data_IF_654094720980
#
_entry.id   IF_654094720980
#
_cell.length_a   1.000
_cell.length_b   1.000
_cell.length_c   1.000
_cell.angle_alpha   90.00
_cell.angle_beta   90.00
_cell.angle_gamma   90.00
#
_symmetry.space_group_name_H-M   'P 1'
#
loop_
_entity.id
_entity.type
_entity.pdbx_description
1 polymer ?
#
# COMPACT_ATOMS: atom_id res chain seq x y z
N UNK A 1 -22.34 -0.21 -17.09
CA UNK A 1 -21.97 -0.98 -18.29
C UNK A 1 -21.30 -1.93 -17.46
N UNK A 2 -21.63 -3.44 -18.94
CA UNK A 2 -21.44 -5.19 -18.65
C UNK A 2 -20.29 -4.56 -19.19
N UNK A 3 -19.26 -5.52 -18.24
CA UNK A 3 -17.63 -5.86 -18.59
C UNK A 3 -17.73 -7.21 -18.57
N UNK A 4 -16.65 -7.55 -19.06
CA UNK A 4 -16.25 -9.42 -19.57
C UNK A 4 -15.80 -10.10 -18.17
N UNK A 5 -14.39 -9.08 -17.57
CA UNK A 5 -13.33 -9.61 -16.79
C UNK A 5 -13.52 -8.95 -15.24
N UNK A 6 -13.88 -7.75 -15.37
CA UNK A 6 -13.78 -6.84 -14.13
C UNK A 6 -15.21 -5.72 -14.03
N UNK A 7 -15.29 -5.49 -13.12
CA UNK A 7 -16.35 -4.24 -12.70
C UNK A 7 -16.13 -3.77 -11.32
N UNK A 8 -16.23 -2.63 -10.57
CA UNK A 8 -15.92 -2.13 -9.98
C UNK A 8 -17.18 -1.15 -9.51
N UNK A 9 -17.46 -1.06 -8.05
CA UNK A 9 -18.46 -0.24 -7.72
C UNK A 9 -18.68 0.58 -6.22
N UNK A 10 -18.91 1.24 -5.84
CA UNK A 10 -18.92 1.79 -4.79
C UNK A 10 -20.31 2.46 -3.82
N UNK A 11 -20.92 1.74 -2.84
CA UNK A 11 -21.73 1.73 -2.15
C UNK A 11 -21.26 2.79 -1.14
N UNK A 12 -22.30 3.96 -0.98
CA UNK A 12 -22.15 4.84 -0.41
C UNK A 12 -23.29 4.86 0.93
N UNK A 13 -23.13 5.85 2.31
CA UNK A 13 -23.51 4.84 3.18
C UNK A 13 -23.00 4.13 4.28
N UNK A 14 -23.88 4.02 5.16
CA UNK A 14 -23.85 3.26 6.25
C UNK A 14 -24.39 1.55 6.14
N UNK A 15 -24.28 0.50 6.52
CA UNK A 15 -24.09 -0.54 6.56
C UNK A 15 -25.87 -0.79 6.16
N UNK A 16 -26.19 -1.09 5.13
CA UNK A 16 -27.52 -2.03 5.50
C UNK A 16 -27.85 -3.29 4.36
N UNK A 17 -28.17 -3.50 4.91
CA UNK A 17 -28.39 -5.34 4.86
C UNK A 17 -29.40 -5.75 3.59
N UNK A 18 -30.32 -5.50 3.43
CA UNK A 18 -31.00 -5.53 2.18
C UNK A 18 -30.66 -4.67 0.98
N UNK A 19 -30.23 -3.71 1.52
CA UNK A 19 -29.75 -2.97 0.33
C UNK A 19 -28.50 -3.29 -0.34
N UNK A 20 -27.63 -3.69 0.84
CA UNK A 20 -25.93 -4.31 0.12
C UNK A 20 -26.61 -5.44 -0.54
N UNK A 21 -27.27 -6.11 -0.45
CA UNK A 21 -27.51 -7.38 -1.10
C UNK A 21 -27.63 -7.16 -2.15
N UNK A 22 -29.19 -6.53 -2.48
CA UNK A 22 -29.74 -5.63 -3.83
C UNK A 22 -28.03 -5.49 -5.05
N UNK A 23 -27.46 -4.16 -4.71
CA UNK A 23 -26.04 -4.20 -4.39
C UNK A 23 -25.12 -4.78 -5.21
N UNK A 24 -24.93 -5.72 -4.17
CA UNK A 24 -23.80 -7.11 -4.67
C UNK A 24 -24.74 -7.53 -5.87
N UNK A 25 -26.08 -8.04 -5.69
CA UNK A 25 -26.38 -8.84 -6.89
C UNK A 25 -26.69 -8.14 -8.37
N UNK A 26 -27.01 -6.64 -8.30
CA UNK A 26 -26.55 -5.74 -9.00
C UNK A 26 -25.25 -5.84 -10.25
N UNK A 27 -24.67 -5.33 -8.93
CA UNK A 27 -22.77 -5.18 -9.51
C UNK A 27 -22.56 -6.71 -10.34
N UNK A 28 -22.73 -7.94 -9.77
CA UNK A 28 -22.58 -9.33 -10.03
C UNK A 28 -23.07 -9.67 -11.54
N UNK A 29 -24.34 -8.82 -11.74
CA UNK A 29 -24.92 -9.00 -13.21
C UNK A 29 -24.63 -7.98 -14.06
N UNK A 30 -23.47 -6.98 -13.47
CA UNK A 30 -22.98 -6.86 -14.61
C UNK A 30 -21.51 -6.90 -15.47
N UNK A 31 -21.20 -8.12 -14.21
CA UNK A 31 -20.03 -8.75 -14.73
C UNK A 31 -20.39 -10.30 -15.73
N UNK A 32 -20.01 -9.89 -17.20
CA UNK A 32 -20.59 -11.30 -18.26
C UNK A 32 -20.18 -12.62 -18.50
N UNK A 33 -18.74 -12.24 -17.26
CA UNK A 33 -18.20 -13.61 -16.85
C UNK A 33 -18.64 -14.56 -16.01
N UNK A 34 -18.95 -16.01 -16.15
CA UNK A 34 -19.86 -16.58 -15.25
C UNK A 34 -19.59 -17.12 -13.74
N UNK A 35 -18.10 -16.78 -13.74
CA UNK A 35 -17.52 -16.49 -12.29
C UNK A 35 -16.52 -15.37 -11.90
N UNK A 36 -16.97 -15.35 -10.99
CA UNK A 36 -16.09 -14.15 -9.63
C UNK A 36 -14.71 -15.08 -9.20
N UNK A 37 -13.67 -14.96 -9.78
CA UNK A 37 -12.59 -15.84 -8.72
C UNK A 37 -12.10 -14.76 -7.94
N UNK A 38 -12.24 -13.91 -8.06
CA UNK A 38 -11.68 -12.54 -6.79
C UNK A 38 -12.90 -11.53 -6.53
N UNK A 39 -12.92 -10.96 -5.45
CA UNK A 39 -13.45 -10.21 -5.16
C UNK A 39 -12.19 -9.05 -4.15
N UNK A 40 -12.09 -7.84 -4.25
CA UNK A 40 -11.47 -6.91 -3.54
C UNK A 40 -12.47 -6.16 -2.84
N UNK A 41 -12.69 -5.66 -1.39
CA UNK A 41 -13.32 -4.92 -0.75
C UNK A 41 -12.47 -4.17 0.31
N UNK A 42 -13.00 -2.26 -0.09
CA UNK A 42 -12.19 -1.90 0.56
C UNK A 42 -13.32 -0.92 1.92
N UNK A 43 -13.52 -1.04 3.08
CA UNK A 43 -14.85 -0.73 3.63
C UNK A 43 -14.26 0.84 4.72
N UNK A 44 -14.95 1.80 4.32
CA UNK A 44 -14.39 3.09 5.87
C UNK A 44 -14.69 2.61 7.28
N UNK A 45 -14.21 3.46 7.92
CA UNK A 45 -14.48 2.71 9.28
C UNK A 45 -16.06 2.57 9.71
N UNK A 46 -16.62 3.16 9.37
CA UNK A 46 -18.07 3.07 9.65
C UNK A 46 -18.70 1.83 9.76
N UNK A 47 -17.98 0.90 8.46
CA UNK A 47 -17.99 -0.35 8.71
C UNK A 47 -17.99 -1.58 9.69
N UNK A 48 -16.73 -1.37 10.61
CA UNK A 48 -16.09 -2.05 11.18
C UNK A 48 -17.17 -2.73 12.38
N UNK A 49 -18.34 -2.23 12.78
CA UNK A 49 -19.42 -3.35 13.80
C UNK A 49 -20.05 -3.99 12.99
N UNK A 50 -19.93 -3.84 11.32
CA UNK A 50 -20.90 -4.93 10.95
C UNK A 50 -19.62 -5.17 10.01
N UNK A 51 -18.51 -5.38 9.43
CA UNK A 51 -17.85 -6.10 8.83
C UNK A 51 -17.81 -7.45 8.44
N UNK A 52 -17.73 -8.23 9.46
CA UNK A 52 -18.25 -9.89 9.02
C UNK A 52 -19.64 -9.43 8.26
N UNK A 53 -20.86 -9.41 9.08
CA UNK A 53 -22.08 -9.50 8.09
C UNK A 53 -21.55 -8.94 6.75
N UNK A 54 -21.39 -7.73 6.23
CA UNK A 54 -20.63 -7.17 5.75
C UNK A 54 -20.39 -7.52 4.56
N UNK A 55 -19.13 -8.77 4.81
CA UNK A 55 -18.70 -9.82 3.64
C UNK A 55 -19.26 -11.00 3.53
N UNK A 56 -20.00 -11.63 4.42
CA UNK A 56 -20.82 -12.47 3.95
C UNK A 56 -22.07 -11.92 3.27
N UNK A 57 -22.57 -11.05 2.97
CA UNK A 57 -23.61 -10.87 2.17
C UNK A 57 -22.62 -10.15 0.70
N UNK A 58 -21.48 -9.51 0.86
CA UNK A 58 -20.93 -9.04 -0.50
C UNK A 58 -20.56 -10.80 -1.13
N UNK A 59 -19.99 -11.54 -0.40
CA UNK A 59 -19.59 -12.92 -1.00
C UNK A 59 -20.25 -13.72 -1.38
N UNK A 60 -21.85 -14.02 -1.14
CA UNK A 60 -23.09 -14.80 -1.34
C UNK A 60 -23.95 -14.17 -2.39
N UNK A 61 -23.85 -13.05 -1.98
CA UNK A 61 -24.71 -12.66 -3.34
C UNK A 61 -24.25 -11.99 -4.40
N UNK A 62 -22.84 -11.69 -4.58
CA UNK A 62 -21.71 -11.18 -5.47
C UNK A 62 -21.18 -12.75 -5.73
N UNK A 63 -21.82 -14.09 -5.25
CA UNK A 63 -20.71 -15.22 -5.74
C UNK A 63 -19.37 -15.33 -5.70
N UNK A 64 -19.00 -14.77 -5.07
CA UNK A 64 -17.27 -14.33 -4.89
C UNK A 64 -16.37 -15.78 -4.21
N UNK A 65 -15.16 -16.66 -4.43
CA UNK A 65 -15.08 -17.76 -4.61
C UNK A 65 -13.67 -17.13 -3.09
N UNK A 66 -13.13 -15.97 -3.72
CA UNK A 66 -12.06 -15.44 -3.13
C UNK A 66 -12.39 -13.84 -2.65
N UNK A 67 -12.53 -13.58 -1.16
CA UNK A 67 -12.76 -12.27 -1.11
C UNK A 67 -11.92 -11.52 -0.17
N UNK A 68 -11.31 -10.83 -0.71
CA UNK A 68 -10.15 -9.67 0.08
C UNK A 68 -10.08 -8.59 0.23
N UNK A 69 -9.28 -7.86 1.06
CA UNK A 69 -9.14 -6.54 1.10
C UNK A 69 -9.30 -6.07 2.53
N UNK A 70 -9.18 -4.99 2.67
CA UNK A 70 -8.94 -4.13 4.24
C UNK A 70 -9.67 -2.73 4.24
N UNK A 71 -9.63 -2.32 5.73
CA UNK A 71 -10.16 -1.05 5.80
C UNK A 71 -9.63 0.27 5.27
N UNK A 72 -10.06 1.34 5.17
CA UNK A 72 -9.49 2.48 4.36
C UNK A 72 -10.31 3.84 4.46
N UNK A 73 -9.30 4.72 4.78
CA UNK A 73 -9.99 5.97 5.33
C UNK A 73 -10.51 6.79 4.17
N UNK A 74 -10.00 6.82 2.85
CA UNK A 74 -10.27 7.35 1.49
C UNK A 74 -10.89 5.66 0.70
N UNK A 75 -11.28 6.23 -0.11
CA UNK A 75 -11.63 5.07 -1.57
C UNK A 75 -11.93 5.57 -2.47
N UNK A 76 -11.24 4.68 -3.37
CA UNK A 76 -11.23 5.33 -5.33
C UNK A 76 -12.39 4.16 -6.07
N UNK A 77 -12.86 4.11 -6.57
CA UNK A 77 -13.97 3.27 -7.39
C UNK A 77 -14.09 3.81 -9.28
N UNK A 78 -13.25 3.51 -9.60
CA UNK A 78 -12.82 3.95 -11.02
C UNK A 78 -12.10 5.41 -11.22
N UNK A 79 -12.97 5.97 -11.73
CA UNK A 79 -12.45 7.63 -12.17
C UNK A 79 -12.58 8.46 -10.66
N UNK A 80 -13.83 7.71 -9.58
CA UNK A 80 -14.12 8.63 -8.58
C UNK A 80 -13.23 8.35 -7.10
N UNK A 81 -12.41 9.37 -6.89
CA UNK A 81 -11.73 9.52 -5.70
C UNK A 81 -12.90 10.13 -4.57
N UNK A 82 -13.02 8.85 -3.29
CA UNK A 82 -14.08 9.69 -2.76
C UNK A 82 -13.44 9.49 -1.10
N UNK A 83 -13.62 10.62 -0.35
CA UNK A 83 -12.94 11.25 0.71
C UNK A 83 -13.89 11.40 2.00
N UNK A 84 -13.58 11.25 3.18
CA UNK A 84 -14.24 11.99 4.33
C UNK A 84 -15.98 11.82 4.40
N UNK A 85 -16.49 10.55 3.52
CA UNK A 85 -17.11 9.64 3.49
C UNK A 85 -16.95 8.85 3.87
N UNK A 86 -18.73 8.25 4.67
CA UNK A 86 -18.83 6.38 4.92
C UNK A 86 -19.16 5.81 3.56
N UNK A 87 -18.79 4.58 3.14
CA UNK A 87 -19.06 3.41 2.21
C UNK A 87 -18.15 2.38 2.40
N UNK A 88 -18.16 1.67 1.30
CA UNK A 88 -17.13 0.39 0.72
C UNK A 88 -17.16 0.48 -0.68
N UNK A 89 -15.76 0.18 -1.54
CA UNK A 89 -15.88 -0.36 -2.56
C UNK A 89 -15.39 -1.96 -2.94
N UNK A 90 -16.44 -2.36 -3.65
CA UNK A 90 -16.28 -3.71 -4.10
C UNK A 90 -15.96 -3.75 -5.58
N UNK A 91 -14.67 -4.55 -5.91
CA UNK A 91 -13.84 -4.90 -6.97
C UNK A 91 -14.15 -6.57 -7.02
N UNK A 92 -14.78 -6.60 -8.75
CA UNK A 92 -15.15 -8.37 -8.95
C UNK A 92 -14.22 -8.86 -10.37
N UNK A 93 -14.07 -9.89 -10.14
CA UNK A 93 -12.85 -10.11 -10.88
C UNK A 93 -12.74 -11.30 -11.64
N UNK A 94 -13.15 -11.84 -13.13
CA UNK A 94 -12.96 -12.85 -13.62
C UNK A 94 -11.34 -13.39 -13.96
N UNK A 95 -10.90 -14.03 -13.72
CA UNK A 95 -9.28 -14.67 -13.95
C UNK A 95 -9.75 -15.71 -14.22
N UNK A 96 -9.70 -16.22 -15.31
CA UNK A 96 -9.80 -17.56 -15.84
C UNK A 96 -8.74 -17.99 -15.53
N UNK A 97 -8.20 -19.71 -15.61
CA UNK A 97 -6.77 -20.39 -15.55
C UNK A 97 -6.24 -19.93 -14.17
N UNK A 98 -6.58 -18.48 -13.29
CA UNK A 98 -6.12 -18.28 -12.52
C UNK A 98 -5.75 -19.10 -10.89
N UNK A 99 -4.69 -19.56 -10.56
CA UNK A 99 -5.19 -20.73 -9.21
C UNK A 99 -4.78 -19.20 -7.85
N UNK A 100 -5.51 -19.16 -7.25
CA UNK A 100 -5.80 -18.10 -5.90
C UNK A 100 -5.86 -18.81 -4.55
N UNK A 101 -4.94 -18.67 -4.14
CA UNK A 101 -4.81 -19.12 -2.58
C UNK A 101 -4.98 -17.22 -1.67
N UNK A 102 -5.64 -17.26 -1.08
CA UNK A 102 -5.90 -15.99 0.65
C UNK A 102 -4.97 -17.07 1.48
N UNK A 103 -3.64 -16.37 2.62
CA UNK A 103 -3.27 -16.30 3.85
C UNK A 103 -3.72 -15.84 4.56
N UNK A 104 -4.21 -15.45 6.03
CA UNK A 104 -3.64 -14.72 6.99
C UNK A 104 -2.15 -14.99 7.12
N UNK A 105 -1.98 -13.63 8.06
CA UNK A 105 -0.14 -14.11 8.67
C UNK A 105 -0.23 -13.10 9.82
N UNK A 106 0.24 -13.29 10.92
CA UNK A 106 0.73 -12.44 12.02
C UNK A 106 2.20 -11.96 12.44
N UNK A 107 2.33 -10.63 13.32
CA UNK A 107 3.48 -10.20 13.37
C UNK A 107 4.54 -11.68 14.39
N UNK A 108 3.69 -12.23 14.70
CA UNK A 108 4.69 -13.55 15.65
C UNK A 108 5.31 -14.45 14.35
N UNK A 109 4.68 -14.25 13.80
CA UNK A 109 5.17 -15.45 11.67
C UNK A 109 6.01 -14.40 11.96
N UNK A 110 5.93 -12.75 11.46
CA UNK A 110 6.76 -12.45 10.91
C UNK A 110 8.61 -12.56 11.52
N UNK A 111 8.27 -12.64 13.13
CA UNK A 111 9.40 -12.61 13.84
C UNK A 111 10.21 -14.02 13.72
N UNK A 112 9.65 -14.78 13.82
CA UNK A 112 9.64 -16.41 13.65
C UNK A 112 10.53 -17.02 12.19
N UNK A 113 10.14 -16.10 10.83
CA UNK A 113 10.51 -16.08 9.85
C UNK A 113 12.36 -15.64 10.00
N UNK A 114 13.23 -17.19 10.19
CA UNK A 114 14.33 -16.96 10.24
C UNK A 114 15.22 -17.02 8.67
N UNK A 115 14.72 -18.06 7.68
CA UNK A 115 15.12 -18.74 6.93
C UNK A 115 13.78 -18.63 5.45
N UNK A 116 14.34 -18.68 4.30
CA UNK A 116 13.80 -18.93 3.12
C UNK A 116 12.57 -19.22 3.08
N UNK A 117 12.67 -20.77 3.53
CA UNK A 117 11.67 -21.81 3.71
C UNK A 117 10.28 -21.70 5.01
N UNK A 118 10.72 -20.45 5.27
CA UNK A 118 9.64 -20.51 6.70
C UNK A 118 8.35 -20.08 6.10
N UNK A 119 8.07 -19.09 5.35
CA UNK A 119 6.91 -18.70 4.65
C UNK A 119 5.79 -20.00 3.75
N UNK A 120 6.90 -20.38 2.79
CA UNK A 120 6.79 -21.55 1.98
C UNK A 120 5.88 -23.15 2.77
N UNK A 121 6.50 -23.17 4.04
CA UNK A 121 6.09 -24.38 5.11
C UNK A 121 4.76 -23.93 5.47
N UNK A 122 5.00 -22.70 6.17
CA UNK A 122 3.71 -21.83 6.68
C UNK A 122 2.23 -21.57 6.03
N UNK A 123 2.43 -20.92 4.91
CA UNK A 123 1.60 -20.91 3.87
C UNK A 123 1.07 -21.68 3.37
N UNK A 124 1.92 -22.95 2.95
CA UNK A 124 1.52 -24.24 2.18
C UNK A 124 1.29 -23.81 0.92
N UNK A 125 2.33 -23.00 0.12
CA UNK A 125 2.58 -22.27 -1.24
C UNK A 125 3.79 -22.04 -1.63
N UNK A 126 4.76 -23.31 -2.11
CA UNK A 126 6.16 -23.20 -2.67
C UNK A 126 6.23 -22.17 -3.85
N UNK A 127 7.46 -21.55 -3.54
CA UNK A 127 8.10 -20.49 -4.65
C UNK A 127 7.14 -20.44 -6.11
N UNK A 128 7.22 -21.61 -6.58
CA UNK A 128 6.69 -21.84 -7.80
C UNK A 128 5.83 -22.03 -8.61
N UNK A 129 4.64 -22.03 -7.74
CA UNK A 129 3.40 -22.04 -7.61
C UNK A 129 2.86 -20.19 -8.31
N UNK A 130 3.02 -19.32 -7.44
CA UNK A 130 2.63 -17.90 -7.54
C UNK A 130 3.31 -17.23 -8.58
N UNK A 131 2.72 -16.49 -9.83
CA UNK A 131 3.02 -15.19 -9.97
C UNK A 131 3.10 -14.11 -9.55
N UNK A 132 2.81 -14.05 -8.72
CA UNK A 132 2.71 -12.69 -8.34
C UNK A 132 1.58 -12.80 -6.64
N UNK A 133 2.01 -11.95 -5.83
CA UNK A 133 0.76 -11.72 -4.68
C UNK A 133 0.09 -10.24 -4.41
N UNK A 134 -0.81 -10.06 -3.75
CA UNK A 134 -1.41 -9.07 -3.37
C UNK A 134 -2.00 -9.17 -1.89
N UNK A 135 -1.14 -8.10 -1.28
CA UNK A 135 -1.42 -7.92 0.17
C UNK A 135 -1.91 -6.54 0.92
N UNK A 136 -2.62 -7.39 1.83
CA UNK A 136 -3.10 -5.63 2.85
C UNK A 136 -2.67 -6.19 4.06
N UNK A 137 -2.16 -5.20 4.70
CA UNK A 137 -1.22 -5.28 5.88
C UNK A 137 -1.75 -4.26 6.97
N UNK A 138 -1.87 -4.64 8.07
CA UNK A 138 -2.12 -3.53 9.25
C UNK A 138 -0.73 -2.88 9.40
N UNK A 139 -0.51 -1.39 9.79
CA UNK A 139 0.67 -0.60 9.65
C UNK A 139 1.29 -0.55 11.22
N UNK A 140 -0.30 -0.91 12.16
CA UNK A 140 0.27 -0.51 13.79
C UNK A 140 0.96 -1.72 14.43
N UNK A 141 0.72 -2.67 13.94
CA UNK A 141 1.18 -4.22 14.24
C UNK A 141 1.90 -5.09 13.98
N UNK A 142 1.98 -4.82 12.26
CA UNK A 142 3.26 -5.40 11.67
C UNK A 142 4.02 -4.61 11.39
N UNK A 143 5.30 -5.46 11.74
CA UNK A 143 7.00 -4.38 10.97
C UNK A 143 6.54 -4.80 9.58
N UNK A 144 5.99 -3.97 8.93
CA UNK A 144 6.09 -4.13 7.56
C UNK A 144 7.63 -4.42 6.63
N UNK A 145 8.58 -3.86 7.26
CA UNK A 145 9.77 -3.88 6.69
C UNK A 145 10.78 -5.44 6.91
N UNK A 146 10.66 -5.90 7.66
CA UNK A 146 10.71 -7.66 8.21
C UNK A 146 9.83 -8.35 7.53
N UNK A 147 8.82 -8.13 7.71
CA UNK A 147 7.59 -8.95 6.36
C UNK A 147 8.43 -8.93 5.17
N UNK A 148 8.21 -7.50 4.35
CA UNK A 148 8.64 -7.69 2.81
C UNK A 148 10.09 -8.56 2.88
N UNK A 149 11.08 -7.93 3.56
CA UNK A 149 12.34 -8.83 3.86
C UNK A 149 12.29 -9.75 3.45
N UNK A 150 11.50 -10.79 4.46
CA UNK A 150 11.61 -12.48 4.58
C UNK A 150 10.65 -12.80 3.52
N UNK A 151 9.80 -12.24 3.31
CA UNK A 151 8.78 -12.68 2.01
C UNK A 151 9.67 -12.50 0.72
N UNK A 152 10.24 -11.38 0.36
CA UNK A 152 11.32 -11.59 -0.76
C UNK A 152 12.23 -12.92 -0.98
N UNK A 153 12.79 -12.99 0.61
CA UNK A 153 13.68 -14.18 0.47
C UNK A 153 13.53 -15.11 0.29
N UNK A 154 11.64 -15.49 0.24
CA UNK A 154 11.03 -16.61 0.40
C UNK A 154 10.74 -16.74 -0.58
N UNK A 155 10.18 -16.15 -1.40
CA UNK A 155 9.62 -15.64 -2.71
C UNK A 155 10.17 -14.88 -4.07
N UNK A 156 11.44 -14.90 -3.78
CA UNK A 156 12.71 -14.07 -4.41
C UNK A 156 12.28 -13.92 -6.20
N UNK A 157 11.87 -12.60 -6.55
CA UNK A 157 11.85 -11.89 -7.82
C UNK A 157 9.92 -12.57 -8.03
N UNK A 158 9.42 -12.73 -7.22
CA UNK A 158 7.96 -12.42 -7.46
C UNK A 158 6.86 -10.80 -6.76
N UNK A 159 6.67 -10.36 -7.91
CA UNK A 159 5.76 -9.07 -7.25
C UNK A 159 4.70 -8.99 -6.51
N UNK A 160 4.83 -8.17 -5.30
CA UNK A 160 4.25 -7.91 -4.14
C UNK A 160 3.46 -6.50 -4.74
N UNK A 161 1.99 -6.91 -4.67
CA UNK A 161 1.04 -5.35 -4.44
C UNK A 161 0.44 -5.34 -3.63
N UNK A 162 0.00 -4.13 -3.22
CA UNK A 162 -1.09 -3.83 -2.49
C UNK A 162 -0.86 -2.98 -1.07
N UNK A 163 -1.62 -2.85 -0.43
CA UNK A 163 -0.88 -1.73 0.67
C UNK A 163 -1.74 -1.82 2.13
N UNK A 164 -1.40 -0.85 3.31
CA UNK A 164 -1.52 -0.70 4.43
C UNK A 164 -2.68 -0.12 4.55
N UNK A 165 -3.44 -1.07 5.81
CA UNK A 165 -4.30 -0.78 6.01
C UNK A 165 -4.43 0.68 6.61
N UNK A 166 -5.80 1.47 6.49
CA UNK A 166 -6.11 2.83 6.99
C UNK A 166 -7.16 2.69 8.14
N UNK A 167 -7.37 3.84 8.85
CA UNK A 167 -8.56 3.60 9.85
C UNK A 167 -8.67 5.18 9.97
N UNK A 168 -9.40 5.42 11.21
CA UNK A 168 -9.71 6.57 12.08
C UNK A 168 -8.63 7.68 13.01
N UNK A 169 -7.84 8.45 12.11
CA UNK A 169 -6.66 8.97 13.36
C UNK A 169 -7.66 9.59 14.39
N UNK A 170 -7.00 9.62 15.57
CA UNK A 170 -5.86 9.08 16.29
C UNK A 170 -5.78 7.52 16.74
N UNK A 171 -7.08 6.78 16.45
CA UNK A 171 -7.23 5.39 16.83
C UNK A 171 -6.32 4.94 16.51
N UNK A 172 -5.49 3.99 16.63
CA UNK A 172 -4.98 3.03 15.31
C UNK A 172 -5.60 1.49 15.15
N UNK A 173 -6.66 2.06 14.93
CA UNK A 173 -7.48 0.29 14.39
C UNK A 173 -7.87 0.47 13.07
N UNK A 174 -7.33 -1.01 11.97
CA UNK A 174 -7.55 -0.84 11.32
C UNK A 174 -8.14 -2.53 11.31
N UNK A 175 -9.07 -3.45 10.20
CA UNK A 175 -9.42 -4.56 9.71
C UNK A 175 -8.93 -4.98 8.62
N UNK A 176 -8.81 -5.96 8.24
CA UNK A 176 -8.15 -7.08 7.01
C UNK A 176 -8.94 -7.93 7.10
N UNK A 177 -9.33 -8.42 5.89
CA UNK A 177 -10.69 -9.23 5.38
C UNK A 177 -9.63 -10.12 4.58
N UNK A 178 -10.56 -11.37 4.82
CA UNK A 178 -10.22 -12.98 3.89
C UNK A 178 -11.42 -13.61 4.24
N UNK A 179 -12.25 -13.68 2.93
CA UNK A 179 -13.22 -14.39 2.87
C UNK A 179 -14.26 -13.66 3.91
N UNK A 180 -14.81 -14.14 5.19
CA UNK A 180 -16.09 -14.05 5.67
C UNK A 180 -15.37 -13.33 7.28
N UNK A 181 -13.94 -13.63 7.28
CA UNK A 181 -13.06 -13.42 8.77
C UNK A 181 -12.59 -11.95 8.78
N UNK A 182 -12.57 -11.09 9.67
CA UNK A 182 -12.28 -10.41 9.69
C UNK A 182 -10.85 -9.87 10.86
N UNK A 183 -10.10 -9.63 10.74
CA UNK A 183 -8.86 -9.35 11.61
C UNK A 183 -8.87 -8.18 12.11
N UNK A 184 -8.34 -7.92 13.05
CA UNK A 184 -7.68 -6.39 13.75
C UNK A 184 -6.57 -6.35 13.52
N UNK A 185 -5.51 -7.08 13.22
CA UNK A 185 -4.11 -7.60 13.22
C UNK A 185 -3.80 -8.18 12.37
N UNK A 186 -1.96 -8.31 12.18
CA UNK A 186 -1.65 -9.10 10.82
C UNK A 186 -1.24 -8.59 9.60
N UNK A 187 -1.84 -9.31 8.91
CA UNK A 187 -1.75 -9.38 6.95
C UNK A 187 -2.65 -10.34 6.06
N UNK A 188 -2.86 -10.51 5.40
CA UNK A 188 -3.54 -10.96 4.58
C UNK A 188 -2.80 -10.66 2.87
N UNK A 189 -2.24 -11.72 2.64
CA UNK A 189 -1.62 -12.55 1.30
C UNK A 189 -2.10 -12.97 0.35
N UNK A 190 -2.49 -12.73 -1.09
CA UNK A 190 -3.50 -13.53 -2.18
C UNK A 190 -2.25 -13.51 -3.17
N UNK A 191 -2.23 -15.05 -2.86
CA UNK A 191 -1.45 -16.01 -4.10
C UNK A 191 -1.96 -16.37 -5.41
N UNK A 192 -1.65 -15.04 -6.40
CA UNK A 192 -1.78 -15.38 -8.01
C UNK A 192 -1.15 -16.03 -8.68
N UNK A 193 -1.63 -17.29 -8.84
CA UNK A 193 -0.62 -18.15 -10.10
C UNK A 193 -1.79 -18.60 -11.47
N UNK A 194 -0.95 -20.06 -11.98
CA UNK A 194 -1.44 -20.22 -13.16
C UNK A 194 -1.43 -19.68 -14.44
N UNK A 195 -2.62 -19.48 -15.28
CA UNK A 195 -2.41 -18.56 -16.95
C UNK A 195 -2.34 -17.12 -16.31
N UNK A 196 -2.52 -16.54 -14.91
CA UNK A 196 -2.22 -14.92 -14.96
C UNK A 196 -0.95 -14.61 -14.48
N UNK A 197 -0.82 -13.50 -14.98
CA UNK A 197 0.21 -12.29 -14.74
C UNK A 197 0.19 -11.37 -14.18
N UNK A 198 1.12 -11.00 -12.95
CA UNK A 198 0.57 -9.85 -11.77
C UNK A 198 1.50 -8.77 -12.73
N UNK A 199 1.10 -7.65 -12.72
CA UNK A 199 2.19 -6.46 -13.35
C UNK A 199 1.79 -4.84 -12.54
N UNK A 200 2.74 -4.04 -12.59
CA UNK A 200 2.06 -2.88 -11.68
C UNK A 200 3.04 -1.70 -12.12
N UNK A 201 2.67 -0.37 -12.13
CA UNK A 201 2.78 0.34 -12.56
C UNK A 201 3.05 1.34 -11.27
N UNK A 202 4.27 2.20 -10.72
CA UNK A 202 4.53 2.93 -9.61
C UNK A 202 4.45 4.32 -9.87
N UNK A 203 3.74 5.28 -9.65
CA UNK A 203 3.63 6.55 -9.34
C UNK A 203 3.40 7.34 -8.19
N UNK A 204 4.76 7.83 -7.65
CA UNK A 204 5.04 8.62 -6.47
C UNK A 204 4.77 10.04 -6.27
N UNK A 205 4.19 10.46 -7.82
CA UNK A 205 3.75 11.74 -7.94
C UNK A 205 4.80 12.67 -7.18
N UNK A 206 5.72 12.55 -7.38
CA UNK A 206 6.76 13.93 -7.04
C UNK A 206 7.96 14.25 -8.03
N UNK A 207 8.13 15.53 -7.82
CA UNK A 207 9.58 16.32 -8.74
C UNK A 207 10.52 16.41 -7.29
N UNK A 208 11.90 15.35 -7.82
CA UNK A 208 13.47 15.74 -7.09
C UNK A 208 13.31 17.79 -7.33
N UNK A 209 13.49 18.00 -6.42
CA UNK A 209 13.98 19.21 -5.70
C UNK A 209 15.35 19.70 -5.21
N UNK A 210 16.20 20.59 -5.89
CA UNK A 210 17.62 20.97 -5.34
C UNK A 210 18.38 20.22 -5.79
N UNK A 211 19.80 19.62 -5.34
CA UNK A 211 20.46 18.32 -5.55
C UNK A 211 20.80 17.40 -5.13
N UNK A 212 21.46 16.17 -5.24
CA UNK A 212 21.49 14.98 -4.81
C UNK A 212 22.43 15.40 -3.74
N UNK A 213 22.01 14.22 -2.32
CA UNK A 213 23.50 14.34 -1.84
C UNK A 213 23.74 12.71 -1.06
N UNK A 214 24.88 12.98 -0.03
CA UNK A 214 25.15 11.18 0.68
C UNK A 214 24.60 11.46 1.67
N UNK A 215 23.65 10.66 2.83
CA UNK A 215 23.45 10.52 3.91
C UNK A 215 25.06 10.29 4.89
N UNK A 216 25.47 11.52 5.65
CA UNK A 216 26.77 11.22 6.31
C UNK A 216 26.87 10.35 7.46
N UNK A 217 25.21 10.98 8.59
CA UNK A 217 25.22 10.68 9.62
C UNK A 217 23.59 10.11 9.90
N UNK A 218 23.29 8.49 10.13
CA UNK A 218 21.58 8.31 10.42
C UNK A 218 21.85 7.63 11.70
N UNK A 219 20.56 7.15 12.33
CA UNK A 219 20.36 6.66 13.38
C UNK A 219 18.77 6.21 13.44
N UNK A 220 18.50 5.01 13.09
CA UNK A 220 17.42 4.46 12.25
C UNK A 220 16.61 5.35 11.51
N UNK A 221 15.45 6.11 12.00
CA UNK A 221 14.65 7.09 11.03
C UNK A 221 14.89 8.21 11.10
N UNK A 222 16.04 9.10 11.74
CA UNK A 222 16.75 10.13 12.28
C UNK A 222 18.34 10.47 11.31
N UNK A 223 17.59 11.52 10.42
CA UNK A 223 19.25 11.97 9.77
C UNK A 223 19.67 13.26 10.89
N UNK A 224 20.74 12.86 10.70
CA UNK A 224 21.15 13.82 11.93
C UNK A 224 22.27 14.70 10.53
N UNK A 225 23.39 14.02 9.44
CA UNK A 225 23.74 14.98 8.77
C UNK A 225 23.66 14.62 7.11
N UNK A 226 23.59 15.05 6.70
CA UNK A 226 23.91 15.15 5.14
C UNK A 226 24.77 16.47 4.38
N UNK A 227 25.94 15.12 3.46
CA UNK A 227 26.69 15.81 2.59
C UNK A 227 28.16 16.63 4.35
N UNK A 228 28.09 15.56 5.64
CA UNK A 228 28.45 16.24 6.56
C UNK A 228 28.51 17.49 6.81
N UNK A 229 26.96 17.94 6.81
CA UNK A 229 26.10 19.39 7.28
C UNK A 229 25.10 18.73 8.33
N UNK A 230 24.67 19.34 9.15
CA UNK A 230 22.62 19.51 9.67
C UNK A 230 21.86 19.25 9.05
N UNK A 231 21.27 18.13 9.18
CA UNK A 231 20.52 17.94 7.82
C UNK A 231 19.21 18.93 7.60
N UNK A 232 19.13 19.27 8.80
CA UNK A 232 17.55 20.39 8.93
C UNK A 232 18.28 21.79 8.13
N UNK A 233 19.60 22.39 7.83
CA UNK A 233 20.24 23.22 7.58
C UNK A 233 20.04 23.20 5.93
N UNK A 234 20.46 21.91 5.64
CA UNK A 234 20.28 20.94 4.11
C UNK A 234 19.18 21.68 3.47
N UNK A 235 18.03 20.43 3.93
CA UNK A 235 16.97 20.98 3.85
C UNK A 235 15.90 22.63 4.04
N UNK A 236 16.50 23.60 4.75
CA UNK A 236 16.64 24.61 4.86
C UNK A 236 16.96 25.48 3.86
N UNK A 237 18.34 25.48 3.27
CA UNK A 237 19.08 26.06 2.10
C UNK A 237 18.20 25.44 0.49
N UNK A 238 17.98 24.19 0.63
CA UNK A 238 17.53 23.69 -0.35
C UNK A 238 16.16 24.60 -0.87
N UNK A 239 15.40 24.82 0.22
CA UNK A 239 13.84 25.15 -0.08
C UNK A 239 14.11 26.83 -0.06
N UNK A 240 14.70 27.65 0.82
CA UNK A 240 15.44 28.90 0.41
C UNK A 240 15.82 28.79 -1.17
N UNK A 241 16.77 28.12 -1.74
CA UNK A 241 17.35 28.17 -3.18
C UNK A 241 16.24 28.22 -4.14
N UNK A 242 14.85 27.40 -3.80
CA UNK A 242 13.85 27.49 -4.92
C UNK A 242 13.25 28.74 -5.03
N UNK A 243 13.19 29.47 -6.72
CA UNK A 243 11.70 29.85 -7.00
C UNK A 243 10.89 30.08 -6.02
N UNK A 244 10.61 31.47 -5.99
CA UNK A 244 9.20 31.91 -5.42
C UNK A 244 7.57 31.04 -5.48
N UNK A 245 7.61 30.58 -6.86
CA UNK A 245 6.65 29.83 -7.07
C UNK A 245 6.75 28.30 -6.15
N UNK A 246 7.64 28.03 -6.86
CA UNK A 246 8.22 26.51 -6.37
C UNK A 246 8.34 26.52 -4.47
N UNK A 247 8.70 27.57 -4.03
CA UNK A 247 8.71 27.39 -2.52
C UNK A 247 7.28 27.40 -2.05
N UNK A 248 6.36 28.20 -2.85
CA UNK A 248 4.77 28.21 -2.32
C UNK A 248 4.13 26.64 -2.88
N UNK A 249 4.45 26.33 -3.92
CA UNK A 249 3.91 24.61 -4.29
C UNK A 249 4.74 24.05 -3.10
N UNK A 250 6.11 23.94 -2.36
CA UNK A 250 6.93 22.90 -1.61
C UNK A 250 6.19 23.36 -0.35
N UNK A 251 5.10 24.27 -0.02
CA UNK A 251 5.00 24.27 1.36
C UNK A 251 4.28 23.27 2.18
N UNK A 252 4.20 22.42 2.82
CA UNK A 252 3.54 21.15 3.31
C UNK A 252 3.87 20.15 2.49
N UNK A 253 4.28 20.42 1.89
CA UNK A 253 4.66 19.06 0.73
C UNK A 253 6.38 18.38 0.02
N UNK A 254 6.88 18.72 1.27
CA UNK A 254 8.41 18.26 1.26
C UNK A 254 8.41 16.83 1.16
N UNK A 255 9.11 16.16 0.97
CA UNK A 255 9.49 14.75 1.04
C UNK A 255 11.01 14.33 0.45
N UNK A 256 11.50 13.25 1.19
CA UNK A 256 12.74 12.57 1.08
C UNK A 256 12.86 11.67 0.02
N UNK A 257 13.25 11.47 -0.80
CA UNK A 257 13.93 10.50 -2.10
C UNK A 257 14.98 10.19 -1.72
N UNK A 258 15.07 8.57 -1.17
CA UNK A 258 16.24 7.94 -1.40
C UNK A 258 16.34 7.00 -2.68
N UNK A 259 17.29 7.08 -2.82
CA UNK A 259 18.10 6.18 -4.54
C UNK A 259 17.70 4.67 -4.01
N UNK A 260 17.29 4.02 -5.06
CA UNK A 260 16.86 2.72 -4.85
C UNK A 260 18.07 1.87 -5.52
N UNK A 261 18.90 2.76 -6.93
CA UNK A 261 20.01 1.76 -6.99
C UNK A 261 20.85 2.81 -7.28
N UNK A 262 22.18 2.80 -6.32
CA UNK A 262 23.16 3.54 -6.18
C UNK A 262 24.32 3.68 -7.25
N UNK A 263 24.19 2.53 -8.03
CA UNK A 263 24.91 2.54 -9.12
C UNK A 263 24.64 3.08 -10.63
N UNK A 264 23.38 4.05 -10.42
CA UNK A 264 23.22 4.94 -11.35
C UNK A 264 24.20 6.54 -11.32
N UNK A 265 24.66 6.90 -12.74
CA UNK A 265 25.27 7.66 -13.04
C UNK A 265 25.15 9.35 -12.54
N UNK A 266 23.70 9.44 -12.93
CA UNK A 266 22.75 10.20 -13.15
C UNK A 266 21.44 9.48 -12.59
N UNK A 267 20.47 10.61 -11.34
CA UNK A 267 19.10 9.79 -10.94
C UNK A 267 17.88 10.86 -11.23
N UNK A 268 16.90 10.51 -12.35
CA UNK A 268 15.94 10.97 -12.60
C UNK A 268 14.36 10.75 -11.67
N UNK A 269 13.61 11.22 -12.33
CA UNK A 269 11.98 10.76 -11.37
C UNK A 269 12.03 9.17 -11.81
N UNK A 270 11.41 8.84 -10.53
CA UNK A 270 11.86 7.36 -10.83
C UNK A 270 12.35 6.41 -10.07
N UNK A 271 13.96 6.97 -9.93
CA UNK A 271 14.76 6.21 -9.28
C UNK A 271 14.92 6.72 -7.85
N UNK A 272 13.91 6.99 -6.93
CA UNK A 272 13.66 7.75 -5.68
C UNK A 272 12.40 6.55 -5.38
N UNK A 273 13.03 6.15 -3.79
CA UNK A 273 11.47 5.91 -2.98
C UNK A 273 11.35 7.08 -2.25
N UNK A 274 10.31 7.55 -2.70
CA UNK A 274 9.63 8.73 -1.57
C UNK A 274 9.05 8.42 -0.67
N UNK A 275 9.74 9.18 0.65
CA UNK A 275 9.20 9.02 2.00
C UNK A 275 8.68 10.37 2.51
N UNK A 276 8.17 10.21 3.58
CA UNK A 276 7.58 11.87 4.51
C UNK A 276 8.81 12.43 5.18
N UNK A 277 8.76 13.43 5.23
CA UNK A 277 9.15 13.99 6.45
C UNK A 277 8.13 13.96 7.51
N UNK A 278 8.63 12.94 8.27
CA UNK A 278 7.98 13.33 9.34
C UNK A 278 8.07 14.76 10.74
N UNK A 279 9.06 15.01 10.61
CA UNK A 279 9.72 15.88 11.26
C UNK A 279 10.87 16.51 11.08
N UNK A 280 11.09 17.77 11.98
CA UNK A 280 12.56 18.54 11.67
C UNK A 280 12.69 19.16 13.12
N UNK A 281 13.79 19.77 13.48
CA UNK A 281 14.71 20.33 14.94
C UNK A 281 15.37 20.98 14.05
N UNK A 282 15.23 22.74 14.37
CA UNK A 282 16.55 23.41 13.89
C UNK A 282 17.49 23.73 15.06
N UNK A 283 17.01 23.15 16.06
CA UNK A 283 18.03 23.89 16.90
C UNK A 283 18.74 22.37 17.17
N UNK A 284 18.57 20.69 16.77
CA UNK A 284 19.77 19.73 16.77
C UNK A 284 20.10 19.63 15.40
N UNK A 285 19.45 20.00 14.74
CA UNK A 285 19.63 20.09 12.67
C UNK A 285 18.84 18.51 12.65
N UNK A 286 18.41 17.71 13.37
CA UNK A 286 17.88 16.93 12.61
C UNK A 286 16.84 16.35 12.06
N UNK A 287 16.43 15.91 11.09
CA UNK A 287 15.38 15.25 10.52
C UNK A 287 14.67 14.01 10.69
N UNK A 288 13.43 13.89 11.29
CA UNK A 288 13.13 12.63 11.27
C UNK A 288 11.98 12.29 9.54
N UNK A 289 12.11 10.84 9.37
CA UNK A 289 11.50 10.82 8.23
C UNK A 289 11.23 9.28 8.19
N UNK A 290 10.25 8.91 7.59
CA UNK A 290 9.40 8.01 7.46
C UNK A 290 9.82 6.56 6.63
N UNK A 291 11.12 6.39 6.69
CA UNK A 291 12.17 5.38 6.38
C UNK A 291 12.73 4.74 7.39
N UNK A 292 13.71 3.73 7.41
CA UNK A 292 15.12 3.62 7.84
C UNK A 292 15.62 3.54 6.88
N UNK A 293 16.19 4.72 6.44
CA UNK A 293 17.41 5.22 5.86
C UNK A 293 19.21 4.64 5.99
N UNK A 294 19.88 4.58 5.47
CA UNK A 294 21.44 4.41 5.74
C UNK A 294 22.58 5.41 5.34
N UNK A 295 23.27 4.94 6.21
CA UNK A 295 24.44 5.89 6.19
C UNK A 295 25.54 5.72 4.81
N UNK A 296 26.10 6.57 4.12
CA UNK A 296 26.36 6.26 2.81
C UNK A 296 25.30 6.58 1.67
N UNK A 297 23.73 6.07 1.98
CA UNK A 297 22.48 6.01 0.36
C UNK A 297 22.68 7.56 0.56
N UNK A 298 22.37 7.60 -1.19
CA UNK A 298 22.28 8.84 -1.57
C UNK A 298 20.65 9.04 -1.52
N UNK A 299 20.31 10.48 -1.44
CA UNK A 299 19.11 11.10 -1.45
C UNK A 299 19.05 12.56 -2.32
N UNK A 300 17.88 12.97 -2.26
CA UNK A 300 17.22 14.38 -2.85
C UNK A 300 15.82 14.43 -2.36
N UNK A 301 15.75 15.72 -2.19
CA UNK A 301 14.12 16.28 -1.31
C UNK A 301 13.37 16.73 -2.65
N UNK A 302 12.16 15.60 -2.38
CA UNK A 302 10.82 15.40 -3.26
C UNK A 302 9.74 17.00 -2.82
N UNK A 303 9.41 17.23 -3.86
CA UNK A 303 8.06 18.12 -3.66
C UNK A 303 6.85 17.23 -4.62
N UNK A 304 5.76 16.91 -3.64
CA UNK A 304 4.75 16.18 -4.70
C UNK A 304 4.14 17.41 -5.64
N UNK A 305 3.77 16.81 -6.65
CA UNK A 305 3.30 17.44 -8.06
C UNK A 305 2.63 16.37 -8.37
N UNK A 306 1.67 17.03 -8.87
CA UNK A 306 0.10 16.82 -9.40
C UNK A 306 0.49 16.08 -10.93
N UNK A 307 1.47 17.09 -11.59
CA UNK A 307 1.72 17.00 -13.25
C UNK A 307 2.78 15.74 -13.17
N UNK A 308 3.44 15.44 -12.03
CA UNK A 308 4.16 14.30 -11.36
C UNK A 308 3.75 12.65 -11.53
N UNK A 309 2.05 12.81 -11.19
CA UNK A 309 1.08 11.69 -11.05
C UNK A 309 1.02 11.58 -12.78
N UNK A 310 0.88 11.96 -13.46
CA UNK A 310 0.41 11.83 -14.92
C UNK A 310 1.42 11.04 -15.37
#
# INVERSE_FOLDING_TARGET
>A
VKTEYSVVAHWPGPFDEDGLQEWAENLRAQLLAPEVSLGLVFMSPNFFPHAAQTLEVLRVHAQIRLLAGCSSHGLIAGEEEIENSSGLVLALYSLPGATLKGVHFTQKQVEEAADKDYWPRTTGIEPQHPNGWLAFVDPFHINSESWIRSWDEAYAGLPVFGGLASGNFPDPVTQIYLNGDVYEDGGVAIAIGGEVALTGVISQGCTPIGETWTLTRVEQNLIHNIGNRPAYSVLAETFQGLPPDEQRKSQGNLFIGLVVNEYLEEFHRGDFLVRNLIGGDPKSGVLAVGAMPRTGQTMQFQRRDADAAT
#
